data_IF_513764739573
#
_entry.id   IF_513764739573
#
_cell.length_a   1.000
_cell.length_b   1.000
_cell.length_c   1.000
_cell.angle_alpha   90.00
_cell.angle_beta   90.00
_cell.angle_gamma   90.00
#
_symmetry.space_group_name_H-M   'P 1'
#
loop_
_entity.id
_entity.type
_entity.pdbx_description
1 polymer ?
#
# COMPACT_ATOMS: atom_id res chain seq x y z
N UNK A 1 -5.45 -26.48 -5.02
CA UNK A 1 -6.72 -26.18 -5.22
C UNK A 1 -6.93 -25.87 -7.02
N UNK A 2 -6.43 -25.12 -7.33
CA UNK A 2 -6.59 -25.53 -9.31
C UNK A 2 -6.41 -26.97 -9.87
N UNK A 3 -5.28 -27.39 -9.11
CA UNK A 3 -5.94 -28.81 -9.62
C UNK A 3 -6.78 -29.70 -9.57
N UNK A 4 -7.45 -29.82 -8.46
CA UNK A 4 -8.59 -30.34 -7.95
C UNK A 4 -9.73 -29.56 -8.51
N UNK A 5 -9.78 -28.02 -9.04
CA UNK A 5 -11.31 -27.67 -9.97
C UNK A 5 -10.38 -27.99 -11.51
N UNK A 6 -9.29 -27.88 -11.89
CA UNK A 6 -9.70 -28.45 -12.81
C UNK A 6 -9.51 -30.01 -13.64
N UNK A 7 -9.15 -30.50 -12.81
CA UNK A 7 -9.87 -32.59 -12.75
C UNK A 7 -11.58 -32.28 -12.01
N UNK A 8 -12.27 -31.32 -11.98
CA UNK A 8 -13.56 -31.57 -11.74
C UNK A 8 -14.28 -30.52 -13.25
N UNK A 9 -13.42 -29.67 -13.48
CA UNK A 9 -14.43 -29.47 -14.71
C UNK A 9 -14.02 -30.02 -15.76
N UNK A 10 -12.75 -30.93 -16.33
CA UNK A 10 -12.69 -31.34 -17.34
C UNK A 10 -13.56 -32.85 -17.22
N UNK A 11 -13.77 -33.84 -15.92
CA UNK A 11 -14.55 -34.41 -15.68
C UNK A 11 -16.45 -33.70 -16.08
N UNK A 12 -16.64 -32.20 -15.78
CA UNK A 12 -17.86 -31.84 -15.50
C UNK A 12 -17.78 -31.44 -17.52
N UNK A 13 -17.46 -31.53 -17.87
CA UNK A 13 -17.44 -30.96 -19.54
C UNK A 13 -17.29 -32.70 -20.74
N UNK A 14 -16.50 -33.12 -20.30
CA UNK A 14 -16.76 -34.69 -20.95
C UNK A 14 -17.91 -35.44 -20.38
N UNK A 15 -18.60 -35.31 -19.22
CA UNK A 15 -19.53 -36.22 -18.93
C UNK A 15 -20.40 -35.25 -19.21
N UNK A 16 -21.17 -34.34 -19.23
CA UNK A 16 -21.95 -33.52 -18.75
C UNK A 16 -22.51 -32.44 -19.91
N UNK A 17 -21.19 -31.85 -20.92
CA UNK A 17 -21.49 -30.83 -21.63
C UNK A 17 -20.74 -31.72 -23.15
N UNK A 18 -21.41 -32.15 -23.48
CA UNK A 18 -21.04 -32.92 -24.81
C UNK A 18 -21.72 -31.99 -26.19
N UNK A 19 -20.48 -31.26 -26.44
CA UNK A 19 -20.42 -30.58 -27.83
C UNK A 19 -21.12 -28.91 -27.80
N UNK A 20 -20.28 -28.01 -27.12
CA UNK A 20 -20.23 -27.39 -27.34
C UNK A 20 -18.32 -27.29 -28.93
N UNK A 21 -18.60 -27.11 -29.91
CA UNK A 21 -17.79 -27.27 -31.09
C UNK A 21 -16.63 -26.14 -30.92
N UNK A 22 -15.43 -26.51 -31.10
CA UNK A 22 -14.00 -25.70 -30.89
C UNK A 22 -14.44 -24.64 -32.07
N UNK A 23 -14.32 -23.37 -31.61
CA UNK A 23 -14.32 -22.23 -32.89
C UNK A 23 -12.78 -22.42 -33.71
N UNK A 24 -12.90 -23.42 -34.91
CA UNK A 24 -11.77 -23.49 -35.29
C UNK A 24 -11.72 -24.17 -36.70
N UNK A 25 -12.68 -24.19 -37.20
CA UNK A 25 -12.79 -24.86 -38.97
C UNK A 25 -13.97 -24.32 -39.62
N UNK A 26 -13.61 -22.94 -40.45
CA UNK A 26 -14.35 -22.64 -41.52
C UNK A 26 -14.48 -22.91 -42.62
N UNK A 27 -15.51 -23.79 -43.13
CA UNK A 27 -15.56 -24.35 -44.54
C UNK A 27 -17.11 -23.62 -44.96
N UNK A 28 -17.14 -23.20 -46.50
CA UNK A 28 -17.54 -21.78 -47.37
C UNK A 28 -19.30 -22.35 -47.23
N UNK A 29 -19.98 -21.62 -47.35
CA UNK A 29 -21.15 -21.26 -47.61
C UNK A 29 -21.23 -21.04 -49.26
N UNK A 30 -22.30 -22.08 -50.06
CA UNK A 30 -22.63 -21.89 -51.32
C UNK A 30 -24.63 -21.69 -50.95
N UNK A 31 -25.06 -20.90 -52.09
CA UNK A 31 -26.23 -20.62 -51.46
C UNK A 31 -27.01 -20.65 -52.95
N UNK A 32 -28.17 -22.03 -52.43
CA UNK A 32 -28.94 -22.34 -53.73
C UNK A 32 -30.22 -23.37 -53.67
N UNK A 33 -31.45 -22.83 -52.88
CA UNK A 33 -32.72 -23.32 -53.12
C UNK A 33 -33.57 -24.03 -51.58
N UNK A 34 -34.94 -23.27 -52.25
CA UNK A 34 -35.73 -23.72 -50.94
C UNK A 34 -36.97 -23.88 -51.63
N UNK A 35 -38.45 -24.24 -51.77
CA UNK A 35 -38.74 -25.05 -50.59
C UNK A 35 -39.33 -26.68 -50.77
N UNK A 36 -39.24 -27.63 -49.74
CA UNK A 36 -40.06 -28.19 -49.59
C UNK A 36 -39.84 -28.94 -47.77
N UNK A 37 -41.10 -28.61 -47.35
CA UNK A 37 -41.49 -29.21 -45.90
C UNK A 37 -41.61 -30.82 -45.98
N UNK A 38 -40.35 -31.44 -45.52
CA UNK A 38 -40.75 -32.50 -44.50
C UNK A 38 -40.72 -32.10 -43.10
N UNK A 39 -41.54 -32.70 -42.40
CA UNK A 39 -41.42 -32.97 -40.48
C UNK A 39 -40.38 -32.52 -39.75
N UNK A 40 -40.88 -31.51 -38.27
CA UNK A 40 -39.04 -31.42 -37.43
C UNK A 40 -38.07 -32.87 -37.61
N UNK A 41 -37.90 -32.71 -37.81
CA UNK A 41 -36.48 -33.78 -37.05
C UNK A 41 -36.59 -33.50 -35.91
N UNK A 42 -36.99 -34.05 -35.19
CA UNK A 42 -36.56 -34.34 -33.69
C UNK A 42 -35.46 -34.03 -32.67
N UNK A 43 -35.16 -33.04 -32.59
CA UNK A 43 -33.62 -32.58 -32.23
C UNK A 43 -33.76 -32.64 -31.02
N UNK A 44 -33.65 -33.96 -30.20
CA UNK A 44 -33.38 -34.23 -29.06
C UNK A 44 -32.83 -35.95 -28.76
N UNK A 45 -31.44 -35.47 -28.69
CA UNK A 45 -30.83 -36.82 -28.29
C UNK A 45 -31.15 -36.85 -27.34
N UNK A 46 -32.05 -38.36 -26.44
CA UNK A 46 -32.03 -38.91 -25.61
C UNK A 46 -31.62 -38.70 -24.14
N UNK A 47 -32.20 -36.80 -23.47
CA UNK A 47 -31.66 -36.79 -22.11
C UNK A 47 -32.63 -36.97 -21.15
N UNK A 48 -33.78 -37.57 -21.61
CA UNK A 48 -34.94 -38.05 -20.95
C UNK A 48 -34.94 -39.31 -20.08
N UNK A 49 -33.27 -40.44 -20.70
CA UNK A 49 -33.53 -41.82 -20.05
C UNK A 49 -31.89 -42.13 -19.39
N UNK A 50 -31.31 -41.14 -19.00
CA UNK A 50 -29.89 -41.70 -18.80
C UNK A 50 -29.91 -41.52 -17.33
N UNK A 51 -31.25 -41.16 -16.40
CA UNK A 51 -30.92 -40.84 -14.97
C UNK A 51 -30.97 -42.34 -13.99
N UNK A 52 -31.45 -43.15 -15.00
CA UNK A 52 -31.06 -44.79 -14.73
C UNK A 52 -30.43 -45.61 -14.64
N UNK A 53 -29.23 -45.38 -15.45
CA UNK A 53 -27.92 -45.71 -15.80
C UNK A 53 -27.07 -46.00 -14.67
N UNK A 54 -26.82 -47.31 -14.26
CA UNK A 54 -25.98 -47.40 -13.06
C UNK A 54 -24.29 -46.69 -13.31
N UNK A 55 -23.80 -46.59 -14.32
CA UNK A 55 -22.79 -46.05 -14.73
C UNK A 55 -23.02 -44.28 -14.42
N UNK A 56 -23.99 -43.99 -15.09
CA UNK A 56 -24.39 -42.68 -15.30
C UNK A 56 -24.03 -41.96 -13.61
N UNK A 57 -24.98 -43.16 -12.59
CA UNK A 57 -25.01 -42.35 -11.62
C UNK A 57 -23.83 -42.31 -10.90
N UNK A 58 -22.84 -43.62 -11.27
CA UNK A 58 -21.40 -43.60 -10.44
C UNK A 58 -20.68 -42.73 -10.94
N UNK A 59 -20.69 -42.15 -12.11
CA UNK A 59 -20.34 -40.59 -12.46
C UNK A 59 -20.68 -39.15 -12.04
N UNK A 60 -22.17 -39.51 -11.61
CA UNK A 60 -22.79 -38.32 -11.06
C UNK A 60 -22.06 -38.28 -9.11
N UNK A 61 -21.66 -39.28 -8.81
CA UNK A 61 -20.99 -39.52 -7.30
C UNK A 61 -19.77 -38.83 -7.06
N UNK A 62 -18.75 -39.49 -8.11
CA UNK A 62 -17.83 -39.10 -8.35
C UNK A 62 -17.41 -37.67 -8.70
N UNK A 63 -18.45 -37.20 -9.63
CA UNK A 63 -18.21 -35.80 -10.02
C UNK A 63 -19.10 -34.85 -8.31
N UNK A 64 -19.56 -35.10 -7.84
CA UNK A 64 -19.98 -34.51 -6.09
C UNK A 64 -18.82 -34.82 -5.92
N UNK A 65 -17.98 -36.01 -5.20
CA UNK A 65 -17.56 -36.35 -4.57
C UNK A 65 -15.73 -35.00 -4.86
N UNK A 66 -15.52 -34.68 -6.06
CA UNK A 66 -14.69 -33.53 -6.28
C UNK A 66 -15.23 -32.48 -6.16
N UNK A 67 -16.26 -31.98 -5.97
CA UNK A 67 -17.11 -30.78 -5.90
C UNK A 67 -16.99 -30.69 -4.04
N UNK A 68 -17.42 -31.42 -3.43
CA UNK A 68 -17.20 -31.56 -1.95
C UNK A 68 -15.62 -31.52 -1.60
N UNK A 69 -14.86 -31.96 -2.43
CA UNK A 69 -13.25 -32.01 -1.77
C UNK A 69 -12.76 -30.47 -2.23
N UNK A 70 -13.63 -30.31 -3.34
CA UNK A 70 -12.94 -28.41 -3.60
C UNK A 70 -13.47 -27.86 -2.59
N UNK A 71 -14.99 -27.85 -2.39
CA UNK A 71 -15.52 -26.98 -1.14
C UNK A 71 -14.72 -26.94 -0.01
N UNK A 72 -14.33 -28.20 0.72
CA UNK A 72 -13.47 -28.47 1.87
C UNK A 72 -12.19 -27.63 1.28
N UNK A 73 -11.80 -27.95 0.71
CA UNK A 73 -10.25 -26.79 0.19
C UNK A 73 -10.62 -25.86 0.41
N UNK A 74 -11.77 -25.06 -0.45
CA UNK A 74 -11.33 -23.83 -0.60
C UNK A 74 -11.69 -23.26 0.71
N UNK A 75 -13.03 -23.88 1.62
CA UNK A 75 -13.17 -23.60 2.84
C UNK A 75 -11.95 -23.69 3.82
N UNK A 76 -10.39 -24.34 4.02
CA UNK A 76 -9.71 -24.48 4.26
C UNK A 76 -8.43 -23.78 4.36
N UNK A 77 -8.17 -23.25 2.86
CA UNK A 77 -7.45 -21.72 2.30
C UNK A 77 -8.54 -20.84 2.77
N UNK A 78 -9.19 -20.45 2.48
CA UNK A 78 -9.82 -19.59 3.11
C UNK A 78 -9.49 -19.36 5.09
N UNK A 79 -9.56 -20.12 6.05
CA UNK A 79 -9.53 -20.09 7.17
C UNK A 79 -8.20 -19.82 7.54
N UNK A 80 -7.09 -21.09 6.45
CA UNK A 80 -5.90 -20.53 7.10
C UNK A 80 -5.21 -19.21 6.30
N UNK A 81 -5.56 -17.98 5.61
CA UNK A 81 -5.69 -16.45 5.67
C UNK A 81 -5.88 -16.07 6.51
N UNK A 82 -7.57 -16.24 6.91
CA UNK A 82 -7.87 -15.55 8.17
C UNK A 82 -6.92 -15.54 9.01
N UNK A 83 -6.56 -16.90 9.41
CA UNK A 83 -5.13 -17.57 10.92
C UNK A 83 -4.34 -16.47 10.26
N UNK A 84 -3.60 -16.24 9.43
CA UNK A 84 -2.64 -15.91 8.89
C UNK A 84 -2.40 -14.33 8.80
N UNK A 85 -3.54 -13.77 8.75
CA UNK A 85 -3.77 -12.52 8.20
C UNK A 85 -3.96 -11.84 10.28
N UNK A 86 -4.85 -12.40 10.65
CA UNK A 86 -4.37 -12.24 12.54
C UNK A 86 -3.33 -12.20 12.90
N UNK A 87 -2.15 -13.43 12.79
CA UNK A 87 -0.86 -12.89 13.21
C UNK A 87 -0.32 -12.14 12.40
N UNK A 88 -0.52 -11.87 11.00
CA UNK A 88 0.04 -10.57 10.65
C UNK A 88 -0.55 -9.17 11.26
N UNK A 89 -1.37 -9.04 11.71
CA UNK A 89 -2.28 -7.89 13.07
C UNK A 89 -1.22 -7.58 14.17
N UNK A 90 -1.07 -8.85 14.88
CA UNK A 90 0.09 -8.96 16.59
C UNK A 90 1.47 -8.57 15.76
N UNK A 91 1.91 -8.93 14.46
CA UNK A 91 3.20 -8.63 14.18
C UNK A 91 3.05 -7.08 13.91
N UNK A 92 2.15 -6.62 13.48
CA UNK A 92 2.32 -4.87 13.09
C UNK A 92 1.96 -3.94 14.12
N UNK A 93 1.22 -4.72 15.63
CA UNK A 93 1.17 -3.80 16.77
C UNK A 93 2.94 -3.86 17.22
N UNK A 94 3.44 -5.25 17.03
CA UNK A 94 4.89 -4.85 17.63
C UNK A 94 5.39 -4.06 16.58
N UNK A 95 5.29 -4.03 15.32
CA UNK A 95 6.33 -3.32 14.96
C UNK A 95 6.15 -1.61 14.79
N UNK A 96 5.00 -1.46 15.34
CA UNK A 96 4.27 -0.39 15.35
C UNK A 96 5.13 0.47 17.12
N UNK A 97 5.09 -0.31 18.12
CA UNK A 97 6.17 -0.74 19.31
C UNK A 97 7.23 0.30 19.18
N UNK A 98 8.14 -0.86 18.35
CA UNK A 98 9.57 -0.61 18.12
C UNK A 98 9.91 0.65 16.83
N UNK A 99 8.71 0.98 16.36
CA UNK A 99 8.98 2.07 15.27
C UNK A 99 9.00 3.36 16.55
N UNK A 100 7.54 2.95 17.61
CA UNK A 100 7.79 4.02 18.23
C UNK A 100 8.78 4.35 19.10
N UNK A 101 9.45 3.49 19.68
CA UNK A 101 10.63 3.19 20.37
C UNK A 101 12.16 3.63 19.43
N UNK A 102 11.96 3.40 18.07
CA UNK A 102 13.16 4.43 16.79
C UNK A 102 12.58 5.65 16.86
N UNK A 103 11.37 6.56 16.67
CA UNK A 103 10.98 7.79 17.07
C UNK A 103 11.49 8.38 18.02
N UNK A 104 11.46 7.80 18.99
CA UNK A 104 11.66 8.32 20.60
C UNK A 104 13.49 8.60 20.78
N UNK A 105 14.18 7.48 20.10
CA UNK A 105 15.80 8.03 20.05
C UNK A 105 16.40 8.44 18.97
N UNK A 106 15.31 8.62 17.72
CA UNK A 106 15.53 9.79 17.26
C UNK A 106 15.31 11.54 17.04
N UNK A 107 14.20 11.88 18.11
CA UNK A 107 14.36 12.66 18.46
C UNK A 107 15.20 13.17 19.60
N UNK A 108 15.58 11.80 21.03
CA UNK A 108 16.39 12.08 21.29
C UNK A 108 18.04 12.63 21.27
N UNK A 109 17.78 11.95 19.96
CA UNK A 109 19.37 12.26 19.35
C UNK A 109 19.33 13.80 18.51
N UNK A 110 17.73 14.08 18.39
CA UNK A 110 18.14 15.25 17.64
C UNK A 110 18.27 16.91 18.76
N UNK A 111 18.42 16.16 19.63
CA UNK A 111 18.76 17.21 21.08
C UNK A 111 19.82 16.74 21.54
N UNK A 112 20.51 16.25 21.12
CA UNK A 112 21.92 15.94 21.16
C UNK A 112 22.08 15.00 22.29
N UNK A 113 21.34 14.18 22.61
CA UNK A 113 21.31 13.26 23.46
C UNK A 113 22.10 11.70 22.75
N UNK A 114 22.52 10.69 23.13
CA UNK A 114 23.05 9.25 22.75
C UNK A 114 21.80 8.39 21.97
N UNK A 115 22.26 7.84 20.80
CA UNK A 115 21.18 6.97 20.55
C UNK A 115 21.44 6.48 19.21
N UNK A 116 21.22 5.33 18.46
CA UNK A 116 21.23 4.37 17.48
C UNK A 116 20.30 4.86 16.84
N UNK A 117 20.13 5.20 15.63
CA UNK A 117 18.77 5.32 14.47
C UNK A 117 18.99 4.97 13.34
N UNK A 118 19.48 3.34 13.07
CA UNK A 118 19.78 2.48 12.04
C UNK A 118 18.68 1.79 12.46
N UNK A 119 18.21 2.18 10.81
CA UNK A 119 16.31 1.63 10.35
C UNK A 119 16.56 0.20 9.89
N UNK A 120 17.54 -0.23 9.66
CA UNK A 120 17.73 -1.66 9.02
C UNK A 120 17.58 -3.08 9.45
N UNK A 121 17.11 -3.04 10.81
CA UNK A 121 16.34 -3.94 11.50
C UNK A 121 14.90 -3.86 10.75
N UNK A 122 14.18 -2.45 11.44
CA UNK A 122 13.00 -2.21 11.20
C UNK A 122 12.68 -2.21 9.53
N UNK A 123 13.54 -2.07 8.65
CA UNK A 123 12.89 -1.96 7.33
C UNK A 123 13.03 -3.69 6.91
N UNK A 124 14.24 -4.76 7.51
CA UNK A 124 14.02 -5.96 6.82
C UNK A 124 12.88 -6.28 7.74
N UNK A 125 12.16 -5.68 8.93
CA UNK A 125 10.86 -6.44 9.16
C UNK A 125 9.47 -6.21 9.01
N UNK A 126 9.31 -4.89 8.02
CA UNK A 126 8.54 -3.93 7.89
C UNK A 126 8.27 -4.59 6.13
N UNK A 127 9.43 -5.20 5.72
CA UNK A 127 9.38 -5.68 4.32
C UNK A 127 8.69 -6.68 4.13
N UNK A 128 9.32 -7.71 5.06
CA UNK A 128 9.14 -8.97 5.20
C UNK A 128 7.62 -9.36 5.93
N UNK A 129 7.20 -8.12 6.50
CA UNK A 129 5.63 -8.71 6.46
C UNK A 129 4.60 -8.10 5.68
N UNK A 130 5.22 -6.78 4.84
CA UNK A 130 4.58 -6.66 3.46
C UNK A 130 4.84 -7.43 2.62
N UNK A 131 5.49 -8.57 2.54
CA UNK A 131 5.91 -9.33 1.26
C UNK A 131 4.87 -10.23 1.51
N UNK A 132 4.84 -10.99 2.76
CA UNK A 132 3.54 -11.85 3.23
C UNK A 132 2.36 -11.04 2.80
N UNK A 133 1.90 -10.07 3.26
CA UNK A 133 0.66 -9.55 2.81
C UNK A 133 0.27 -9.38 1.24
N UNK A 134 1.35 -8.66 0.64
CA UNK A 134 1.36 -8.77 -0.78
C UNK A 134 1.07 -10.52 -1.21
N UNK A 135 2.13 -11.22 -1.01
CA UNK A 135 1.38 -12.65 -1.56
C UNK A 135 -0.24 -13.30 -0.92
N UNK A 136 -0.60 -12.94 0.35
CA UNK A 136 -1.54 -13.19 0.68
C UNK A 136 -2.72 -12.42 -0.31
N UNK A 137 -2.31 -11.36 -0.66
CA UNK A 137 -3.26 -10.73 -1.73
C UNK A 137 -3.04 -10.96 -3.26
N UNK A 138 -2.07 -11.68 -3.24
CA UNK A 138 -2.06 -12.26 -4.77
C UNK A 138 -2.64 -13.33 -4.74
N UNK A 139 -2.50 -14.29 -3.93
CA UNK A 139 -3.37 -15.90 -3.27
C UNK A 139 -5.19 -15.05 -3.40
N UNK A 140 -5.95 -14.24 -3.18
CA UNK A 140 -6.73 -14.31 -2.95
C UNK A 140 -7.51 -13.70 -4.22
N UNK A 141 -6.69 -13.10 -5.02
CA UNK A 141 -6.76 -12.68 -6.72
C UNK A 141 -7.37 -14.23 -7.22
N UNK A 142 -6.12 -14.78 -7.10
CA UNK A 142 -6.13 -16.52 -7.62
C UNK A 142 -7.48 -17.06 -7.16
N UNK A 143 -7.59 -17.09 -6.06
CA UNK A 143 -8.83 -17.72 -5.44
C UNK A 143 -10.32 -16.86 -6.45
N UNK A 144 -10.24 -15.99 -6.93
CA UNK A 144 -11.39 -15.15 -7.06
C UNK A 144 -11.41 -15.33 -8.98
N UNK A 145 -10.33 -15.84 -9.29
CA UNK A 145 -10.57 -16.39 -10.32
C UNK A 145 -10.43 -17.50 -10.86
N UNK A 146 -10.40 -18.64 -10.01
CA UNK A 146 -10.62 -19.80 -9.61
C UNK A 146 -12.40 -20.12 -9.42
N UNK A 147 -12.64 -19.27 -8.73
CA UNK A 147 -14.04 -18.89 -8.08
C UNK A 147 -15.01 -18.28 -9.62
N UNK A 148 -14.29 -16.95 -10.30
CA UNK A 148 -15.20 -17.01 -11.84
C UNK A 148 -15.38 -17.84 -12.74
N UNK A 149 -14.48 -19.61 -12.85
CA UNK A 149 -14.30 -20.73 -13.79
C UNK A 149 -15.61 -21.64 -12.88
N UNK A 150 -15.02 -21.60 -11.40
CA UNK A 150 -16.35 -22.61 -11.09
C UNK A 150 -17.39 -22.40 -9.77
N UNK A 151 -18.53 -21.82 -9.77
CA UNK A 151 -18.91 -21.47 -8.16
C UNK A 151 -20.44 -22.24 -7.92
N UNK A 152 -20.71 -22.29 -7.13
CA UNK A 152 -21.95 -23.16 -6.22
C UNK A 152 -22.79 -22.52 -5.21
N UNK A 153 -24.17 -23.19 -5.12
CA UNK A 153 -24.90 -22.49 -3.93
C UNK A 153 -23.91 -22.69 -2.84
N UNK A 154 -24.21 -21.40 -1.87
CA UNK A 154 -23.15 -21.43 -0.70
C UNK A 154 -21.68 -21.69 -0.71
N UNK A 155 -21.01 -21.08 -2.16
CA UNK A 155 -19.72 -20.99 -2.02
C UNK A 155 -18.93 -20.47 -1.19
N UNK A 156 -18.10 -20.68 0.02
CA UNK A 156 -17.75 -19.53 0.71
C UNK A 156 -16.67 -18.16 0.09
N UNK A 157 -16.25 -18.49 -1.46
CA UNK A 157 -15.12 -17.18 -2.03
C UNK A 157 -16.47 -15.98 -2.65
N UNK A 158 -17.82 -16.56 -2.31
CA UNK A 158 -18.91 -15.28 -2.29
C UNK A 158 -18.80 -14.47 -1.47
N UNK A 159 -19.08 -14.92 -0.07
CA UNK A 159 -19.30 -13.74 1.12
C UNK A 159 -17.81 -13.75 1.75
N UNK A 160 -17.05 -14.43 2.24
CA UNK A 160 -15.46 -14.38 3.00
C UNK A 160 -14.41 -14.00 2.22
N UNK A 161 -14.09 -14.60 0.74
CA UNK A 161 -13.00 -13.34 0.13
C UNK A 161 -13.15 -12.24 -0.30
N UNK A 162 -14.38 -11.20 -0.55
CA UNK A 162 -14.15 -9.95 0.22
C UNK A 162 -14.15 -9.35 1.47
N UNK A 163 -14.73 -9.82 2.44
CA UNK A 163 -14.29 -9.58 3.79
C UNK A 163 -12.92 -9.96 4.03
N UNK A 164 -12.03 -10.74 3.38
CA UNK A 164 -10.95 -10.54 3.47
C UNK A 164 -9.78 -9.74 2.46
N UNK A 165 -10.60 -9.08 1.23
CA UNK A 165 -9.86 -8.18 0.94
C UNK A 165 -9.42 -7.30 1.51
N UNK A 166 -10.83 -6.62 2.00
CA UNK A 166 -10.68 -5.19 2.69
C UNK A 166 -10.00 -5.43 4.05
N UNK A 167 -10.02 -6.40 4.77
CA UNK A 167 -9.38 -6.21 5.85
C UNK A 167 -7.96 -6.61 5.45
N UNK A 168 -7.33 -7.40 4.85
CA UNK A 168 -5.80 -7.08 3.99
C UNK A 168 -5.65 -5.85 3.49
N UNK A 169 -6.79 -5.13 2.57
CA UNK A 169 -6.56 -3.88 2.09
C UNK A 169 -5.95 -2.86 3.38
N UNK A 170 -6.74 -2.97 4.62
CA UNK A 170 -6.60 -2.38 5.52
C UNK A 170 -5.46 -2.41 6.12
N UNK A 171 -5.43 -3.35 6.49
CA UNK A 171 -3.85 -3.69 7.30
C UNK A 171 -2.26 -3.36 5.93
N UNK A 172 -2.53 -3.54 4.55
CA UNK A 172 -1.40 -2.61 4.12
C UNK A 172 -1.30 -1.66 3.85
N UNK A 173 -2.80 -0.87 3.97
CA UNK A 173 -2.40 0.51 4.06
C UNK A 173 -1.91 1.16 5.44
N UNK A 174 -2.37 0.45 7.00
CA UNK A 174 -1.89 0.64 7.88
C UNK A 174 -0.26 0.64 7.97
N UNK A 175 0.19 -1.06 7.54
CA UNK A 175 1.78 -0.68 7.09
C UNK A 175 2.33 0.32 6.73
N UNK A 176 1.80 0.29 5.38
CA UNK A 176 2.49 1.30 4.63
C UNK A 176 2.69 2.63 4.49
N UNK A 177 1.32 3.39 5.49
CA UNK A 177 1.06 4.46 6.16
C UNK A 177 2.26 4.52 7.18
N UNK A 178 2.61 3.68 8.06
CA UNK A 178 3.52 3.73 9.23
C UNK A 178 4.43 3.70 8.68
N UNK A 179 4.80 2.80 8.20
CA UNK A 179 6.52 2.58 7.26
C UNK A 179 6.86 3.84 6.87
N UNK A 180 6.45 4.70 6.60
CA UNK A 180 6.58 5.67 5.79
C UNK A 180 7.28 6.84 6.93
N UNK A 181 8.81 7.17 7.13
CA UNK A 181 9.35 7.74 8.16
C UNK A 181 9.89 8.88 7.62
N UNK A 182 10.65 10.15 8.35
CA UNK A 182 11.37 10.87 8.33
C UNK A 182 13.06 10.61 9.19
N UNK A 183 14.01 9.88 8.07
CA UNK A 183 15.16 9.53 8.30
C UNK A 183 16.07 10.81 8.79
N UNK A 184 15.96 11.42 7.70
CA UNK A 184 17.01 12.75 8.65
C UNK A 184 16.45 14.22 8.53
N UNK A 185 16.42 14.28 9.68
CA UNK A 185 15.00 15.82 10.03
C UNK A 185 16.11 16.57 9.24
N UNK A 186 14.99 17.69 9.25
CA UNK A 186 15.80 18.71 8.62
C UNK A 186 17.05 19.23 9.09
N UNK A 187 18.31 19.73 8.47
CA UNK A 187 19.42 19.89 8.87
C UNK A 187 19.96 20.70 8.31
N UNK A 188 21.10 22.09 8.55
CA UNK A 188 22.12 22.28 7.54
C UNK A 188 23.49 21.48 7.50
N UNK A 189 24.38 21.19 6.60
CA UNK A 189 25.31 20.68 6.06
C UNK A 189 26.58 20.89 7.79
N UNK A 190 26.71 22.08 8.09
CA UNK A 190 27.00 22.43 8.99
C UNK A 190 27.02 22.96 10.48
N UNK A 191 25.66 22.37 10.82
CA UNK A 191 25.06 22.52 12.10
C UNK A 191 25.98 21.54 13.14
N UNK A 192 26.52 22.30 13.64
CA UNK A 192 27.08 21.67 15.07
C UNK A 192 25.83 21.04 15.80
N UNK A 193 25.65 19.88 15.67
CA UNK A 193 24.70 19.21 16.05
C UNK A 193 23.10 19.88 16.50
N UNK A 194 22.80 20.29 16.33
CA UNK A 194 21.36 20.77 16.41
C UNK A 194 20.46 21.02 15.45
N UNK A 195 20.03 20.13 15.05
CA UNK A 195 19.17 19.86 13.84
C UNK A 195 17.63 20.58 14.35
N UNK A 196 16.70 21.20 13.09
CA UNK A 196 15.30 21.29 13.72
C UNK A 196 15.48 23.02 13.98
N UNK A 197 16.70 24.01 13.83
CA UNK A 197 16.50 25.09 13.62
C UNK A 197 17.16 24.88 12.22
N UNK A 198 16.54 26.33 11.33
CA UNK A 198 17.19 26.20 9.94
C UNK A 198 17.12 27.87 9.73
N UNK A 199 17.94 28.53 9.29
CA UNK A 199 18.03 29.83 8.74
C UNK A 199 17.46 29.87 7.33
N UNK A 200 17.10 31.23 7.31
CA UNK A 200 16.13 31.14 5.91
C UNK A 200 17.26 31.45 4.53
N UNK A 201 17.22 31.74 3.24
CA UNK A 201 18.35 31.33 2.16
C UNK A 201 19.80 30.52 2.44
N UNK A 202 19.13 29.83 3.42
CA UNK A 202 20.54 28.59 3.87
C UNK A 202 20.10 27.42 3.38
N UNK A 203 21.34 26.17 2.73
CA UNK A 203 20.88 25.11 2.52
C UNK A 203 20.72 24.02 3.32
N UNK A 204 19.41 23.77 3.38
CA UNK A 204 19.55 22.41 4.20
C UNK A 204 18.90 20.89 3.74
N UNK A 205 19.21 19.92 4.15
CA UNK A 205 18.51 18.84 3.80
C UNK A 205 17.68 18.16 4.48
N UNK A 206 17.22 17.33 4.03
CA UNK A 206 15.85 16.63 4.56
C UNK A 206 15.58 15.19 4.30
N UNK A 207 15.45 13.74 4.97
CA UNK A 207 15.47 12.85 3.64
C UNK A 207 14.06 11.83 5.06
N UNK A 208 13.21 11.43 3.73
CA UNK A 208 12.27 10.67 4.15
C UNK A 208 12.37 9.33 3.56
N UNK A 209 12.62 8.00 4.17
CA UNK A 209 12.35 6.39 3.96
C UNK A 209 11.09 5.56 3.85
N UNK A 210 10.93 5.02 2.79
CA UNK A 210 9.66 4.15 3.46
C UNK A 210 10.65 2.94 3.62
N UNK A 211 10.16 2.08 4.61
CA UNK A 211 10.82 1.08 5.32
C UNK A 211 10.23 -0.37 4.97
N UNK A 212 9.09 -0.45 3.78
CA UNK A 212 8.97 -1.56 3.02
C UNK A 212 9.18 -1.56 1.66
N UNK A 213 10.14 -2.25 1.92
CA UNK A 213 11.17 -2.12 0.48
C UNK A 213 10.51 -3.03 -0.90
N UNK A 214 9.45 -2.96 -1.33
CA UNK A 214 8.96 -3.26 -2.52
C UNK A 214 8.37 -2.49 -3.71
N UNK A 215 8.77 -2.49 -4.71
CA UNK A 215 8.81 -1.71 -5.78
C UNK A 215 8.63 -2.59 -6.79
N UNK A 216 7.84 -2.00 -7.85
CA UNK A 216 7.96 -2.64 -9.28
C UNK A 216 9.36 -1.95 -10.08
N UNK A 217 9.90 -2.67 -10.78
CA UNK A 217 10.76 -1.83 -11.40
C UNK A 217 10.39 -0.83 -13.00
N UNK A 218 9.11 -0.77 -13.03
CA UNK A 218 8.71 -0.27 -14.48
C UNK A 218 7.67 0.73 -13.79
N UNK A 219 7.29 0.55 -12.66
CA UNK A 219 6.71 1.80 -12.01
C UNK A 219 7.11 3.11 -11.30
N UNK A 220 7.32 3.86 -11.90
CA UNK A 220 7.60 5.07 -11.20
C UNK A 220 6.69 5.68 -10.26
N UNK A 221 7.54 5.77 -8.79
CA UNK A 221 7.00 6.64 -7.43
C UNK A 221 7.42 7.58 -7.98
N UNK A 222 6.63 8.99 -7.24
CA UNK A 222 6.80 10.13 -7.16
C UNK A 222 6.41 10.99 -5.70
N UNK A 223 7.81 11.50 -5.06
CA UNK A 223 8.03 11.69 -3.90
C UNK A 223 7.91 13.30 -3.87
N UNK A 224 6.94 14.30 -2.78
CA UNK A 224 6.98 15.26 -2.78
C UNK A 224 7.59 15.97 -1.48
N UNK A 225 8.02 17.46 -1.57
CA UNK A 225 8.09 17.82 -0.27
C UNK A 225 7.50 18.65 0.13
N UNK A 226 6.63 19.35 1.07
CA UNK A 226 6.26 20.74 1.44
C UNK A 226 6.16 21.50 2.34
N UNK A 227 6.25 22.57 2.78
CA UNK A 227 6.19 22.87 4.41
C UNK A 227 4.94 23.58 4.55
N UNK A 228 4.13 23.70 5.98
CA UNK A 228 3.29 23.96 6.16
C UNK A 228 3.11 25.64 6.10
N UNK A 229 1.63 26.21 6.46
CA UNK A 229 1.12 27.22 5.93
C UNK A 229 1.08 28.48 6.72
N UNK A 230 1.75 28.05 8.14
CA UNK A 230 1.96 29.47 9.26
C UNK A 230 3.44 30.24 8.35
N UNK A 231 3.71 31.59 8.42
CA UNK A 231 4.05 32.27 7.81
C UNK A 231 4.68 31.98 6.15
N UNK A 232 3.70 31.85 5.05
CA UNK A 232 4.10 31.14 4.03
C UNK A 232 5.49 31.09 3.36
N UNK A 233 6.10 29.94 3.94
CA UNK A 233 7.65 29.45 3.26
C UNK A 233 7.67 28.73 1.85
N UNK A 234 8.14 29.26 0.74
CA UNK A 234 8.75 28.38 -0.22
C UNK A 234 9.89 27.97 0.30
N UNK A 235 9.95 26.62 -0.55
CA UNK A 235 10.60 25.63 -1.02
C UNK A 235 11.54 25.82 -2.06
N UNK A 236 12.30 26.60 -2.28
CA UNK A 236 12.43 27.32 -4.20
C UNK A 236 13.06 26.57 -4.48
N UNK A 237 13.94 25.10 -4.12
CA UNK A 237 14.41 23.94 -4.87
C UNK A 237 13.75 22.88 -5.58
N UNK A 238 14.01 21.66 -6.10
CA UNK A 238 13.01 21.30 -6.58
C UNK A 238 12.10 20.39 -5.82
N UNK A 239 10.83 20.68 -5.64
CA UNK A 239 9.49 20.33 -4.32
C UNK A 239 8.91 18.46 -4.90
N UNK A 240 10.04 18.07 -6.32
CA UNK A 240 9.37 16.77 -6.24
C UNK A 240 10.40 15.95 -7.01
N UNK A 241 10.26 14.71 -6.83
CA UNK A 241 11.61 13.67 -7.09
C UNK A 241 10.86 12.27 -7.56
N UNK A 242 10.98 11.71 -8.89
CA UNK A 242 10.95 10.67 -9.17
C UNK A 242 11.53 9.46 -8.26
N UNK A 243 11.55 8.64 -8.12
CA UNK A 243 11.94 7.99 -6.98
C UNK A 243 12.44 6.35 -8.48
N UNK A 244 13.52 6.41 -9.03
CA UNK A 244 13.83 5.41 -10.30
C UNK A 244 14.25 4.13 -8.97
N UNK A 245 14.11 2.83 -9.64
CA UNK A 245 14.48 1.64 -8.64
C UNK A 245 15.91 1.47 -9.09
N UNK A 246 16.66 1.57 -8.77
CA UNK A 246 18.20 1.25 -9.24
C UNK A 246 18.65 2.49 -9.65
N UNK A 247 19.72 2.38 -8.58
CA UNK A 247 21.31 2.26 -9.14
C UNK A 247 21.44 0.92 -8.42
N UNK A 248 21.15 1.38 -6.78
CA UNK A 248 21.54 0.29 -5.58
C UNK A 248 20.63 -0.38 -5.17
N UNK A 249 20.72 -2.01 -5.32
CA UNK A 249 20.03 -2.87 -4.10
C UNK A 249 20.41 -2.81 -2.75
N UNK A 250 20.90 -1.61 -2.64
CA UNK A 250 21.54 -1.03 -0.95
C UNK A 250 20.80 -0.02 -0.61
N UNK A 251 19.98 0.87 -0.99
CA UNK A 251 19.81 2.03 -0.99
C UNK A 251 18.00 1.96 -0.54
N UNK A 252 17.41 0.97 -0.72
CA UNK A 252 15.88 1.33 -0.54
C UNK A 252 15.16 2.24 -1.52
N UNK A 253 13.79 2.73 -0.60
CA UNK A 253 13.24 3.49 -1.13
C UNK A 253 13.16 5.15 0.09
N UNK A 254 14.25 5.76 -0.71
CA UNK A 254 14.64 6.91 -0.32
C UNK A 254 14.00 8.20 -1.20
N UNK A 255 13.29 8.89 -0.22
CA UNK A 255 13.13 10.38 -0.67
C UNK A 255 14.21 11.22 -0.27
N UNK A 256 15.33 11.33 -0.75
CA UNK A 256 16.19 12.85 -0.12
C UNK A 256 16.38 13.58 -0.80
N UNK A 257 16.11 14.73 -0.59
CA UNK A 257 15.99 16.16 -1.11
C UNK A 257 17.30 17.16 0.41
N UNK A 258 18.23 17.40 -1.17
CA UNK A 258 19.18 17.98 -0.53
C UNK A 258 19.06 19.65 -1.10
N UNK A 259 20.03 20.24 -0.81
CA UNK A 259 20.42 21.79 -1.09
C UNK A 259 18.98 22.64 -1.02
N UNK A 260 17.87 22.47 -0.36
CA UNK A 260 16.07 22.71 -0.18
C UNK A 260 17.09 24.51 0.57
N UNK A 261 16.11 24.85 0.20
CA UNK A 261 16.34 26.59 0.46
C UNK A 261 14.97 27.25 1.03
N UNK A 262 14.52 27.79 2.13
CA UNK A 262 13.42 28.30 2.40
C UNK A 262 13.31 29.85 2.21
N UNK A 263 12.45 30.23 1.61
CA UNK A 263 11.95 32.00 1.30
C UNK A 263 10.61 32.22 1.67
N UNK A 264 10.85 33.25 2.86
CA UNK A 264 9.28 34.46 3.01
C UNK A 264 8.87 34.35 2.41
N UNK A 265 7.43 34.46 1.86
CA UNK A 265 6.48 34.56 1.36
C UNK A 265 5.89 35.88 2.24
N UNK A 266 6.14 37.19 1.39
CA UNK A 266 5.42 38.32 2.06
C UNK A 266 4.35 38.67 1.50
N UNK A 267 3.01 38.19 2.48
CA UNK A 267 1.55 38.54 1.98
C UNK A 267 1.58 39.90 2.00
N UNK A 268 1.19 40.47 0.43
CA UNK A 268 0.95 42.12 0.32
C UNK A 268 -0.39 42.15 1.46
N UNK A 269 0.08 42.65 2.52
CA UNK A 269 -1.07 42.92 3.85
C UNK A 269 -1.88 44.18 3.01
N UNK A 270 -3.18 44.02 2.31
CA UNK A 270 -4.25 43.90 1.76
C UNK A 270 -5.82 43.15 2.02
N UNK A 271 -5.90 43.47 3.44
CA UNK A 271 -7.40 43.55 3.63
C UNK A 271 -7.20 42.97 5.19
N UNK A 272 -8.00 43.87 6.17
CA UNK A 272 -8.72 44.01 7.30
C UNK A 272 -8.95 42.15 7.40
N UNK A 273 -8.73 41.24 8.43
CA UNK A 273 -9.10 40.12 8.48
C UNK A 273 -9.17 39.94 10.10
N UNK A 274 -10.29 40.33 11.13
CA UNK A 274 -10.55 40.63 12.01
C UNK A 274 -10.62 39.06 12.92
N UNK A 275 -9.84 38.15 14.05
CA UNK A 275 -10.21 37.23 14.70
C UNK A 275 -9.19 36.78 15.29
N UNK A 276 -9.21 36.27 16.77
CA UNK A 276 -8.38 35.42 17.79
C UNK A 276 -7.42 35.99 18.51
N UNK A 277 -7.67 36.31 19.77
CA UNK A 277 -6.93 37.24 20.86
C UNK A 277 -5.65 36.79 20.90
N UNK A 278 -4.73 36.22 20.39
CA UNK A 278 -3.10 35.95 20.38
C UNK A 278 -2.45 36.80 19.61
N UNK A 279 -1.63 37.54 19.84
CA UNK A 279 -0.67 38.32 18.35
C UNK A 279 -0.12 37.37 18.12
N UNK A 280 0.50 37.74 16.79
CA UNK A 280 1.43 36.60 16.30
C UNK A 280 2.51 35.93 17.39
N UNK A 281 2.68 34.80 17.46
CA UNK A 281 3.70 34.35 17.96
C UNK A 281 5.28 35.03 17.47
N UNK A 282 6.02 35.21 18.62
CA UNK A 282 7.26 35.70 18.48
C UNK A 282 8.12 34.74 17.51
N UNK A 283 8.92 34.77 16.16
CA UNK A 283 9.37 34.52 15.50
C UNK A 283 10.24 32.52 16.03
N UNK A 284 11.02 32.95 16.94
CA UNK A 284 11.50 31.61 17.81
C UNK A 284 10.85 31.10 18.31
N UNK A 285 8.88 30.81 18.71
CA UNK A 285 8.53 30.31 19.39
C UNK A 285 7.80 29.66 17.95
N UNK A 286 7.57 30.24 16.56
CA UNK A 286 6.92 29.48 15.96
C UNK A 286 7.29 28.45 14.92
N UNK A 287 6.84 27.41 15.13
CA UNK A 287 6.88 25.90 14.73
C UNK A 287 6.18 25.62 13.66
N UNK A 288 6.99 24.70 12.54
CA UNK A 288 6.96 24.58 11.47
C UNK A 288 6.93 22.87 11.03
N UNK A 289 6.52 22.70 10.19
CA UNK A 289 6.78 21.07 9.68
C UNK A 289 6.80 21.15 8.39
N UNK A 290 7.33 20.00 7.75
CA UNK A 290 7.76 19.72 6.56
C UNK A 290 6.92 18.57 6.15
N UNK A 291 6.03 18.20 5.47
CA UNK A 291 5.58 16.81 5.07
C UNK A 291 6.01 16.56 3.51
N UNK A 292 6.33 15.32 4.03
CA UNK A 292 6.88 14.53 2.52
C UNK A 292 5.58 13.29 2.12
N UNK A 293 5.46 13.70 0.68
CA UNK A 293 3.99 12.71 0.39
C UNK A 293 4.72 11.76 -0.63
N UNK A 294 4.50 10.64 -0.78
CA UNK A 294 4.81 9.31 -1.84
C UNK A 294 3.48 9.12 -2.14
N UNK A 295 3.26 8.90 -3.83
CA UNK A 295 2.88 8.02 -4.84
C UNK A 295 3.06 6.70 -4.74
N UNK A 296 2.66 6.02 -3.69
CA UNK A 296 3.30 4.50 -4.13
C UNK A 296 2.27 3.65 -4.92
N UNK A 297 2.93 3.20 -5.65
CA UNK A 297 1.80 1.98 -6.67
C UNK A 297 2.96 0.51 -6.58
N UNK A 298 2.78 -0.45 -5.70
CA UNK A 298 3.36 -1.69 -6.32
C UNK A 298 1.49 -3.03 -6.39
N UNK A 299 2.24 -3.71 -6.84
CA UNK A 299 1.02 -4.91 -7.61
C UNK A 299 -0.67 -4.89 -7.56
N UNK A 300 -1.13 -3.39 -8.12
CA UNK A 300 -2.01 -2.72 -8.48
C UNK A 300 -2.66 -2.41 -6.95
N UNK A 301 -1.41 -2.07 -6.35
CA UNK A 301 -2.62 -0.96 -4.70
C UNK A 301 -1.65 0.48 -5.31
N UNK A 302 -2.21 1.26 -4.91
CA UNK A 302 -2.29 2.85 -5.31
C UNK A 302 -2.41 3.41 -3.73
N UNK A 303 -1.46 4.04 -3.29
CA UNK A 303 -1.53 4.78 -2.06
C UNK A 303 -0.55 5.94 -2.18
N UNK A 304 -1.49 7.15 -1.66
CA UNK A 304 -0.73 8.57 -0.96
C UNK A 304 -0.08 8.04 0.23
N UNK A 305 1.55 8.10 0.47
CA UNK A 305 1.76 8.04 1.56
C UNK A 305 2.71 9.50 2.56
N UNK A 306 1.96 10.12 3.50
CA UNK A 306 2.28 10.93 4.24
C UNK A 306 3.27 11.13 5.36
N UNK A 307 4.23 11.36 5.55
CA UNK A 307 5.10 11.76 7.02
C UNK A 307 5.17 13.19 7.04
N UNK A 308 5.52 13.65 8.30
CA UNK A 308 5.98 14.75 8.52
C UNK A 308 7.35 14.81 9.52
N UNK A 309 8.43 15.97 9.79
CA UNK A 309 8.87 15.83 10.71
C UNK A 309 8.54 16.00 11.88
N UNK A 310 9.78 16.22 12.56
CA UNK A 310 9.56 16.89 13.92
C UNK A 310 9.22 18.30 13.59
N UNK A 311 9.13 19.55 14.56
CA UNK A 311 8.33 20.43 14.61
C UNK A 311 9.90 21.50 14.41
N UNK A 312 10.03 22.46 13.90
CA UNK A 312 11.34 22.58 13.94
C UNK A 312 11.17 24.78 14.11
N UNK A 313 12.02 25.37 14.20
CA UNK A 313 12.06 26.54 13.72
C UNK A 313 12.72 27.32 12.94
N UNK A 314 12.27 28.77 12.15
CA UNK A 314 12.91 29.19 11.09
C UNK A 314 13.22 30.22 11.63
N UNK A 315 14.94 30.92 11.11
CA UNK A 315 15.28 31.87 11.85
C UNK A 315 15.71 32.62 10.54
N UNK A 316 15.87 34.38 10.99
CA UNK A 316 16.47 35.08 9.57
C UNK A 316 17.92 35.57 10.10
N UNK A 317 18.45 35.57 11.63
CA UNK A 317 19.83 35.74 11.88
C UNK A 317 19.94 35.06 13.27
N UNK A 318 21.25 34.75 13.20
CA UNK A 318 22.14 34.09 13.78
C UNK A 318 21.84 34.46 15.57
N UNK A 319 21.63 35.02 15.64
CA UNK A 319 21.31 36.13 17.35
C UNK A 319 19.82 35.58 17.54
N UNK A 320 18.99 35.17 16.80
CA UNK A 320 17.81 34.49 17.12
C UNK A 320 18.21 32.72 17.34
N UNK A 321 19.33 32.29 17.36
CA UNK A 321 19.22 30.78 17.11
C UNK A 321 19.47 30.23 18.97
N UNK A 322 19.65 30.52 19.77
CA UNK A 322 19.72 30.48 21.16
C UNK A 322 18.05 30.11 21.53
N UNK A 323 17.64 31.35 21.20
CA UNK A 323 16.27 31.19 21.88
C UNK A 323 15.29 30.35 20.83
N UNK A 324 15.84 30.33 19.56
CA UNK A 324 14.70 28.68 18.87
C UNK A 324 15.37 27.88 19.46
N UNK A 325 16.83 27.61 19.63
CA UNK A 325 17.19 26.13 20.36
C UNK A 325 16.12 25.72 21.23
N UNK A 326 16.24 27.10 22.20
CA UNK A 326 15.14 26.83 23.56
C UNK A 326 13.82 25.92 23.47
N UNK A 327 12.88 26.49 22.32
CA UNK A 327 12.14 26.22 22.05
C UNK A 327 12.12 24.91 21.29
N UNK A 328 12.65 24.45 20.46
CA UNK A 328 12.75 23.33 20.15
C UNK A 328 12.91 22.20 21.52
N UNK A 329 14.43 22.50 21.95
CA UNK A 329 14.22 21.63 23.61
C UNK A 329 12.95 21.56 24.55
N UNK A 330 12.32 22.48 24.28
CA UNK A 330 10.99 22.36 25.36
C UNK A 330 10.09 21.36 24.60
N UNK A 331 9.53 21.83 23.38
CA UNK A 331 8.67 21.30 22.99
C UNK A 331 9.02 19.40 22.63
N UNK A 332 9.99 19.05 22.33
CA UNK A 332 10.36 17.88 22.29
C UNK A 332 11.08 17.36 23.46
N UNK A 333 10.68 17.98 24.63
CA UNK A 333 11.63 17.51 25.87
C UNK A 333 10.05 16.76 26.76
N UNK A 334 9.08 18.25 26.14
CA UNK A 334 7.68 17.92 27.05
C UNK A 334 6.31 17.93 26.27
N UNK A 335 6.67 17.40 24.99
CA UNK A 335 5.19 17.21 24.23
C UNK A 335 5.36 15.43 23.65
N UNK A 336 4.80 14.95 23.94
CA UNK A 336 4.26 13.75 23.22
C UNK A 336 3.71 13.62 21.53
N UNK A 337 3.34 14.93 21.59
CA UNK A 337 3.13 15.48 19.80
C UNK A 337 3.65 15.68 19.47
N UNK A 338 3.90 15.13 18.11
CA UNK A 338 4.52 15.91 17.28
C UNK A 338 4.44 16.48 16.41
N UNK A 339 2.69 17.36 16.70
CA UNK A 339 2.40 18.24 16.04
C UNK A 339 2.15 19.72 16.62
#
# INVERSE_FOLDING_TARGET
LEDLQDAFDFCYKVHYQPGEPHAGEAAPQNPGEHPQNPDPPSLLPAAENRSSDPGYIQELQALQAKLQSLDRQRREVLAQMQQLLGRSETLQELLQEELGGWRLRQQRLCLGGPGDTNLRPLETWFTELGQGLFQLRQLLRLLQDLRQKVTYERDPLVVEAPLLEQRLQEQLTHLLKSAFVVEQQPSTPNAGKRPLVLRTASKFSARARLLVRLHDRNHHMEARIHIDRFRKFNILTSSSKTLLAGDSPQEGLVCDFQYLTLKEQKESRAGKGKGGGEGPLVVTEELHLITFTLAYAYCGLELELETTTLPFVIISNNNQFSSAWASILWFNMLSSDPK
#
